data_IF_939865426868
#
_entry.id   IF_939865426868
#
_cell.length_a   1.000
_cell.length_b   1.000
_cell.length_c   1.000
_cell.angle_alpha   90.00
_cell.angle_beta   90.00
_cell.angle_gamma   90.00
#
_symmetry.space_group_name_H-M   'P 1'
#
loop_
_entity.id
_entity.type
_entity.pdbx_description
1 polymer ?
#
# COMPACT_ATOMS: atom_id res chain seq x y z
N UNK A 1 2.03 -38.75 -40.24
CA UNK A 1 1.06 -37.74 -39.74
C UNK A 1 1.48 -37.06 -38.15
N UNK A 2 2.26 -36.29 -38.02
CA UNK A 2 2.22 -35.80 -37.02
C UNK A 2 1.40 -34.83 -36.72
N UNK A 3 0.13 -35.06 -35.50
CA UNK A 3 -0.67 -34.00 -34.73
C UNK A 3 0.02 -32.84 -34.28
N UNK A 4 -0.66 -31.83 -34.92
CA UNK A 4 -0.15 -30.21 -33.88
C UNK A 4 -1.25 -30.24 -32.99
N UNK A 5 -0.68 -30.24 -31.74
CA UNK A 5 -1.75 -29.81 -30.25
C UNK A 5 -1.23 -28.22 -30.57
N UNK A 6 -2.39 -27.26 -30.55
CA UNK A 6 -3.16 -26.02 -30.28
C UNK A 6 -1.93 -25.81 -28.75
N UNK A 7 -0.77 -25.16 -28.87
CA UNK A 7 -0.79 -24.64 -27.55
C UNK A 7 -1.41 -23.18 -27.32
N UNK A 8 -2.56 -23.65 -26.49
CA UNK A 8 -3.34 -22.70 -26.15
C UNK A 8 -2.67 -21.61 -25.40
N UNK A 9 -2.13 -20.47 -25.80
CA UNK A 9 -0.81 -19.32 -25.49
C UNK A 9 -2.24 -18.57 -24.46
N UNK A 10 -2.60 -18.92 -23.24
CA UNK A 10 -3.65 -17.85 -22.28
C UNK A 10 -2.69 -16.55 -21.78
N UNK A 11 -2.29 -16.00 -22.77
CA UNK A 11 -2.40 -14.97 -22.18
C UNK A 11 -3.54 -14.26 -21.15
N UNK A 12 -3.31 -14.24 -19.95
CA UNK A 12 -4.43 -13.68 -18.95
C UNK A 12 -3.77 -12.04 -19.07
N UNK A 13 -4.76 -11.03 -19.20
CA UNK A 13 -4.47 -9.72 -19.42
C UNK A 13 -3.89 -9.24 -17.72
N UNK A 14 -2.45 -8.53 -17.80
CA UNK A 14 -2.27 -8.34 -16.76
C UNK A 14 -3.61 -7.25 -16.04
N UNK A 15 -3.41 -7.89 -14.25
CA UNK A 15 -4.46 -7.34 -12.79
C UNK A 15 -4.57 -6.00 -13.07
N UNK A 16 -5.53 -5.58 -13.68
CA UNK A 16 -6.06 -3.99 -13.30
C UNK A 16 -5.38 -2.89 -12.77
N UNK A 17 -4.65 -3.68 -11.08
CA UNK A 17 -4.07 -2.63 -10.68
C UNK A 17 -2.60 -3.14 -10.63
N UNK A 18 -1.93 -1.57 -9.82
CA UNK A 18 -0.37 -2.08 -9.46
C UNK A 18 -0.18 -3.25 -8.58
N UNK A 19 0.64 -4.09 -8.41
CA UNK A 19 1.33 -5.05 -7.74
C UNK A 19 2.54 -4.84 -7.22
N UNK A 20 2.97 -5.35 -5.92
CA UNK A 20 4.17 -5.14 -5.03
C UNK A 20 5.46 -5.48 -5.90
N UNK A 21 6.26 -4.41 -5.72
CA UNK A 21 6.45 -3.33 -4.84
C UNK A 21 5.70 -2.21 -5.38
N UNK A 22 5.04 -1.78 -6.84
CA UNK A 22 4.50 -0.82 -6.51
C UNK A 22 3.15 -0.70 -6.04
N UNK A 23 2.97 1.07 -5.42
CA UNK A 23 1.89 1.31 -4.87
C UNK A 23 0.58 1.35 -5.65
N UNK A 24 -0.45 0.73 -4.74
CA UNK A 24 -1.78 1.23 -5.39
C UNK A 24 -2.23 2.85 -4.93
N UNK A 25 -2.82 3.34 -5.65
CA UNK A 25 -3.41 4.47 -5.44
C UNK A 25 -4.62 4.67 -4.43
N UNK A 26 -5.20 5.29 -3.08
CA UNK A 26 -5.28 4.95 -2.38
C UNK A 26 -7.19 4.61 -3.28
N UNK A 27 -7.80 5.36 -4.31
CA UNK A 27 -8.53 5.68 -4.78
C UNK A 27 -9.22 4.45 -5.44
N UNK A 28 -8.12 3.58 -6.13
CA UNK A 28 -8.05 2.69 -6.76
C UNK A 28 -8.09 1.27 -5.69
N UNK A 29 -8.26 1.64 -4.45
CA UNK A 29 -7.69 0.15 -3.48
C UNK A 29 -8.93 -0.71 -3.32
N UNK A 30 -10.01 -0.65 -4.08
CA UNK A 30 -11.40 -0.95 -4.26
C UNK A 30 -11.44 -2.30 -5.62
N UNK A 31 -10.13 -1.95 -6.63
CA UNK A 31 -9.70 -2.38 -7.61
C UNK A 31 -9.41 -4.08 -7.12
N UNK A 32 -8.59 -4.40 -6.20
CA UNK A 32 -8.17 -5.68 -5.85
C UNK A 32 -9.33 -6.58 -5.13
N UNK A 33 -9.26 -7.69 -5.27
CA UNK A 33 -10.17 -8.69 -4.91
C UNK A 33 -9.84 -9.24 -3.17
N UNK A 34 -10.39 -9.45 -2.47
CA UNK A 34 -10.41 -9.68 -1.06
C UNK A 34 -9.03 -10.70 -1.46
N UNK A 35 -8.26 -10.37 0.13
CA UNK A 35 -7.45 -11.15 0.31
C UNK A 35 -6.01 -10.84 -0.63
N UNK A 36 -5.77 -9.94 -1.82
CA UNK A 36 -5.11 -9.52 -2.58
C UNK A 36 -3.94 -9.05 -2.24
N UNK A 37 -2.63 -9.54 -2.16
CA UNK A 37 -1.30 -8.84 -1.61
C UNK A 37 -1.22 -7.35 -2.33
N UNK A 38 -1.12 -6.43 -1.76
CA UNK A 38 -0.75 -4.97 -2.49
C UNK A 38 -0.04 -3.61 -1.54
N UNK A 39 0.92 -3.60 -2.54
CA UNK A 39 1.31 -2.41 -1.47
C UNK A 39 0.74 -0.86 -1.86
N UNK A 40 0.80 -0.04 -0.42
CA UNK A 40 0.56 1.17 -0.37
C UNK A 40 1.45 2.42 0.40
N UNK A 41 1.69 3.80 -0.14
CA UNK A 41 2.29 4.13 0.47
C UNK A 41 1.57 5.74 1.39
N UNK A 42 1.90 6.35 1.80
CA UNK A 42 1.01 7.50 2.08
C UNK A 42 1.70 8.59 3.29
N UNK A 43 1.31 9.27 3.99
CA UNK A 43 1.87 10.06 5.21
C UNK A 43 0.54 9.66 5.96
N UNK A 44 1.54 9.48 7.27
CA UNK A 44 0.48 9.09 8.51
C UNK A 44 -0.17 9.89 9.16
N UNK A 45 -1.39 9.98 8.74
CA UNK A 45 -2.08 10.89 9.30
C UNK A 45 -2.61 10.77 11.39
N UNK A 46 -2.90 9.85 11.34
CA UNK A 46 -3.26 8.99 12.96
C UNK A 46 -3.06 7.29 12.86
N UNK A 47 -2.50 7.50 14.08
CA UNK A 47 -2.39 6.30 15.05
C UNK A 47 -2.91 5.71 15.90
N UNK A 48 -3.97 4.54 16.47
CA UNK A 48 -4.84 4.39 17.38
C UNK A 48 -4.47 3.23 17.51
N UNK A 49 -4.79 2.76 19.04
CA UNK A 49 -4.11 1.52 20.15
C UNK A 49 -5.53 1.66 20.74
N UNK A 50 -6.49 1.03 20.46
CA UNK A 50 -7.57 1.07 21.31
C UNK A 50 -7.12 0.01 22.50
N UNK A 51 -7.99 0.15 23.69
CA UNK A 51 -7.04 -0.96 24.86
C UNK A 51 -7.43 -1.74 24.49
N UNK A 52 -9.06 -2.21 24.25
CA UNK A 52 -9.43 -3.83 24.23
C UNK A 52 -8.89 -4.26 22.88
N UNK A 53 -7.98 -4.03 22.06
CA UNK A 53 -8.27 -4.17 20.78
C UNK A 53 -6.54 -5.50 20.80
N UNK A 54 -7.20 -6.14 21.97
CA UNK A 54 -5.54 -7.46 21.48
C UNK A 54 -4.07 -7.11 21.37
N UNK A 55 -3.69 -5.50 21.26
CA UNK A 55 -2.65 -5.29 20.94
C UNK A 55 -2.95 -4.76 19.28
N UNK A 56 -3.93 -4.70 18.29
CA UNK A 56 -3.67 -4.10 17.12
C UNK A 56 -3.65 -2.84 16.91
N UNK A 57 -2.99 -1.76 16.47
CA UNK A 57 -2.78 -0.66 16.02
C UNK A 57 -3.51 -0.44 14.68
N UNK A 58 -4.08 0.76 14.54
CA UNK A 58 -4.99 1.61 13.49
C UNK A 58 -4.09 2.39 12.86
N UNK A 59 -3.74 2.35 11.53
CA UNK A 59 -2.78 3.60 10.89
C UNK A 59 -3.46 3.75 9.53
N UNK A 60 -3.62 5.37 9.53
CA UNK A 60 -5.22 6.02 8.68
C UNK A 60 -3.46 6.72 7.95
N UNK A 61 -3.19 6.39 6.52
CA UNK A 61 -2.18 6.41 5.24
C UNK A 61 -3.10 7.72 4.74
N UNK A 62 -2.19 8.70 3.81
CA UNK A 62 -3.37 9.39 2.96
C UNK A 62 -2.12 9.28 2.20
N UNK A 63 -2.85 9.65 0.68
CA UNK A 63 -2.08 9.94 -0.51
C UNK A 63 -2.84 10.88 -1.15
N UNK A 64 -2.30 11.60 -2.47
CA UNK A 64 -3.18 12.43 -2.83
C UNK A 64 -5.11 12.07 -3.60
N UNK A 65 -5.03 11.13 -3.34
CA UNK A 65 -6.44 10.29 -4.15
C UNK A 65 -7.19 9.89 -2.96
N UNK A 66 -6.67 9.97 -1.82
CA UNK A 66 -7.45 9.51 -0.36
C UNK A 66 -6.77 8.93 0.90
N UNK A 67 -7.77 8.46 1.25
CA UNK A 67 -7.01 7.33 2.85
C UNK A 67 -6.92 6.24 2.39
N UNK A 68 -6.24 5.50 3.04
CA UNK A 68 -5.65 4.45 3.86
C UNK A 68 -6.11 3.74 4.74
N UNK A 69 -6.94 2.75 5.57
CA UNK A 69 -6.73 2.19 6.62
C UNK A 69 -5.91 0.70 6.95
N UNK A 70 -4.67 1.07 7.31
CA UNK A 70 -4.19 0.03 7.50
C UNK A 70 -3.91 -0.85 9.51
N UNK A 71 -4.31 -2.23 9.24
CA UNK A 71 -4.12 -3.01 10.55
C UNK A 71 -3.07 -3.51 10.78
N UNK A 72 -2.39 -3.28 11.88
CA UNK A 72 -1.12 -3.67 12.27
C UNK A 72 -1.19 -4.72 13.21
N UNK A 73 -1.01 -6.02 13.44
CA UNK A 73 -0.98 -7.09 14.34
C UNK A 73 -0.42 -6.69 15.01
N UNK A 74 0.14 -6.86 16.76
CA UNK A 74 1.13 -7.07 17.42
C UNK A 74 2.55 -7.42 16.81
N UNK A 75 2.18 -8.69 16.15
CA UNK A 75 3.37 -9.53 15.85
C UNK A 75 3.94 -8.54 14.53
N UNK A 76 3.44 -7.85 14.24
CA UNK A 76 3.98 -7.66 12.52
C UNK A 76 4.33 -5.91 13.59
N UNK A 77 3.85 -5.67 14.46
CA UNK A 77 4.28 -4.39 14.94
C UNK A 77 5.79 -4.50 15.48
N UNK A 78 5.35 -5.79 16.46
CA UNK A 78 7.18 -6.14 17.35
C UNK A 78 8.21 -6.01 16.41
N UNK A 79 7.70 -6.54 14.90
CA UNK A 79 8.99 -6.38 14.10
C UNK A 79 9.41 -5.26 13.38
N UNK A 80 8.29 -3.97 13.16
CA UNK A 80 8.24 -3.32 12.68
C UNK A 80 8.40 -1.76 13.60
N UNK A 81 8.72 -1.93 14.71
CA UNK A 81 7.94 -0.98 16.08
C UNK A 81 8.43 0.22 15.69
N UNK A 82 9.84 0.63 15.44
CA UNK A 82 10.29 1.82 14.64
C UNK A 82 9.53 2.64 13.64
N UNK A 83 9.58 1.62 12.68
CA UNK A 83 8.49 2.62 11.37
C UNK A 83 7.17 2.77 11.85
N UNK A 84 6.38 1.58 12.64
CA UNK A 84 4.95 2.14 13.14
C UNK A 84 4.65 3.36 14.31
N UNK A 85 5.64 3.92 14.96
CA UNK A 85 5.77 4.91 15.82
C UNK A 85 6.43 6.16 15.78
N UNK A 86 7.48 6.25 14.37
CA UNK A 86 8.30 7.59 14.20
C UNK A 86 8.15 7.89 12.85
N UNK A 87 7.55 6.92 11.78
CA UNK A 87 7.64 6.72 9.83
C UNK A 87 6.77 8.15 10.15
N UNK A 88 6.59 8.87 9.35
CA UNK A 88 5.94 10.30 9.02
C UNK A 88 5.10 9.60 7.30
N UNK A 89 6.33 9.39 6.84
CA UNK A 89 6.22 8.74 5.21
C UNK A 89 6.12 7.16 5.66
N UNK A 90 4.74 6.22 5.19
CA UNK A 90 5.22 4.79 5.14
C UNK A 90 5.09 3.74 4.04
N UNK A 91 5.71 3.30 3.82
CA UNK A 91 5.00 2.21 2.95
C UNK A 91 5.07 1.01 3.44
N UNK A 92 3.48 0.35 3.34
CA UNK A 92 3.21 -1.00 3.56
C UNK A 92 2.31 -1.80 2.38
N UNK A 93 3.39 -3.05 2.71
CA UNK A 93 2.84 -4.23 2.00
C UNK A 93 1.77 -5.27 2.85
N UNK A 94 0.87 -5.57 2.32
CA UNK A 94 -0.55 -6.32 2.94
C UNK A 94 -1.33 -6.68 2.25
N UNK A 95 -2.87 -7.19 3.12
CA UNK A 95 -3.50 -7.74 2.34
C UNK A 95 -4.87 -6.99 2.48
N UNK A 96 -5.63 -7.14 1.22
CA UNK A 96 -6.80 -6.54 1.08
C UNK A 96 -8.22 -7.58 2.04
N UNK A 97 -8.55 -6.41 3.27
CA UNK A 97 -9.64 -6.67 4.07
C UNK A 97 -11.19 -6.44 3.65
N UNK A 98 -11.66 -7.12 3.38
CA UNK A 98 -13.35 -5.84 3.03
C UNK A 98 -14.10 -6.21 4.34
N UNK A 99 -14.41 -5.42 5.15
CA UNK A 99 -15.72 -5.81 6.39
C UNK A 99 -16.76 -4.85 6.16
N UNK A 100 -18.04 -5.04 5.69
CA UNK A 100 -18.91 -4.21 5.01
C UNK A 100 -18.77 -3.10 4.19
N UNK A 101 -18.53 -2.44 4.90
CA UNK A 101 -18.51 -1.17 3.82
C UNK A 101 -17.00 -0.58 3.36
N UNK A 102 -16.22 -1.17 4.91
CA UNK A 102 -14.86 -0.66 5.14
C UNK A 102 -13.59 -1.91 4.52
N UNK A 103 -12.65 -0.76 3.75
CA UNK A 103 -11.74 -1.62 3.15
C UNK A 103 -10.30 -1.55 4.19
N UNK A 104 -9.23 -2.53 4.80
CA UNK A 104 -8.47 -2.39 5.07
C UNK A 104 -7.48 -3.04 4.39
N UNK A 105 -6.33 -2.54 4.88
CA UNK A 105 -4.84 -2.95 4.44
C UNK A 105 -4.54 -3.76 5.79
N UNK A 106 -4.38 -5.18 5.69
CA UNK A 106 -3.69 -5.97 6.77
C UNK A 106 -2.06 -5.81 6.88
N UNK A 107 -1.21 -4.88 7.42
CA UNK A 107 0.16 -5.39 6.87
C UNK A 107 0.41 -6.44 7.65
N UNK A 108 1.82 -6.50 5.91
CA UNK A 108 2.87 -8.18 6.66
C UNK A 108 3.81 -7.11 6.55
N UNK A 109 4.22 -5.94 5.92
CA UNK A 109 5.60 -5.33 5.76
C UNK A 109 5.47 -4.00 6.02
N UNK A 110 6.19 -3.68 6.50
CA UNK A 110 6.55 -1.79 6.73
C UNK A 110 7.46 -0.96 6.50
N UNK A 111 7.61 -0.21 6.04
CA UNK A 111 8.82 0.34 5.50
C UNK A 111 8.84 1.76 5.72
N UNK A 112 9.60 2.78 6.86
CA UNK A 112 9.49 3.94 6.78
C UNK A 112 10.68 4.73 6.10
N UNK A 113 9.73 5.41 4.77
CA UNK A 113 10.52 5.63 4.03
C UNK A 113 10.77 7.65 4.25
N UNK A 114 9.75 7.63 5.36
CA UNK A 114 10.38 9.50 5.82
C UNK A 114 11.52 9.97 5.10
N UNK A 115 12.65 9.41 4.64
CA UNK A 115 13.54 10.18 4.29
C UNK A 115 13.79 10.78 2.97
N UNK A 116 12.50 10.10 2.55
CA UNK A 116 12.03 10.71 1.20
C UNK A 116 11.16 12.07 1.03
N UNK A 117 11.14 12.59 2.60
CA UNK A 117 10.03 13.75 2.56
C UNK A 117 11.44 15.00 3.21
N UNK A 118 12.30 14.52 3.83
CA UNK A 118 13.49 14.84 3.89
C UNK A 118 14.61 15.60 2.94
N UNK A 119 14.26 14.66 1.90
CA UNK A 119 14.80 15.51 0.59
C UNK A 119 14.11 16.46 -0.08
N UNK A 120 12.41 16.56 0.37
CA UNK A 120 12.34 17.63 -0.26
C UNK A 120 12.39 19.38 0.56
N UNK A 121 13.17 19.38 1.52
CA UNK A 121 13.77 19.99 2.09
C UNK A 121 15.56 20.48 1.57
N UNK A 122 15.72 19.52 0.81
CA UNK A 122 17.11 20.04 0.13
C UNK A 122 16.72 21.13 -0.80
N UNK A 123 17.93 22.59 -1.25
CA UNK A 123 17.60 23.70 -1.61
C UNK A 123 17.50 23.00 -3.69
N UNK A 124 18.09 22.07 -3.51
CA UNK A 124 18.27 21.72 -5.19
C UNK A 124 17.43 20.20 -5.95
N UNK A 125 16.62 20.18 -5.17
CA UNK A 125 15.86 18.34 -5.04
C UNK A 125 14.81 19.02 -6.37
N UNK A 126 14.97 18.46 -7.41
CA UNK A 126 14.36 18.36 -8.27
C UNK A 126 14.05 16.79 -8.03
N UNK A 127 12.78 16.56 -8.13
CA UNK A 127 12.75 15.03 -8.27
C UNK A 127 12.45 14.68 -10.16
N UNK A 128 12.27 14.02 -10.49
CA UNK A 128 12.04 13.57 -12.00
C UNK A 128 11.03 13.62 -11.97
N UNK A 129 9.97 14.40 -12.23
CA UNK A 129 8.40 14.90 -12.50
C UNK A 129 8.04 13.59 -13.38
N UNK A 130 6.71 13.01 -12.73
CA UNK A 130 5.94 12.32 -13.60
C UNK A 130 5.32 12.74 -14.69
N UNK A 131 5.23 12.67 -16.12
CA UNK A 131 4.56 13.54 -17.06
C UNK A 131 3.15 14.25 -16.33
N UNK A 132 2.53 14.84 -16.69
CA UNK A 132 1.10 15.36 -16.46
C UNK A 132 0.12 14.47 -16.36
N UNK A 133 0.36 13.73 -17.74
CA UNK A 133 -0.39 12.29 -18.21
C UNK A 133 -0.29 11.17 -17.70
N UNK A 134 0.25 11.07 -16.73
CA UNK A 134 0.53 9.73 -15.27
C UNK A 134 -0.25 10.41 -14.53
N UNK A 135 -0.90 11.36 -14.00
CA UNK A 135 -1.00 11.42 -12.69
C UNK A 135 -3.17 10.87 -13.41
N UNK A 136 -3.73 10.24 -12.48
CA UNK A 136 -5.12 9.92 -12.73
C UNK A 136 -5.77 11.26 -12.33
N UNK A 137 -6.98 11.58 -12.84
CA UNK A 137 -7.81 12.36 -12.70
C UNK A 137 -8.71 12.63 -12.02
#
# INVERSE_FOLDING_TARGET
MRGSRPVTDTWAPPPAWPRPPAAVPAARLSEPPNGARVTVAGLVLVRQRPGTAKGVIFVTLEDETGTVNVVVWAKVYERFRRAVIAGRLLRVTGRIQREGPVLHVVADEIEDISAMLDRLLEPDFRPPLCKAGDQPA
#
